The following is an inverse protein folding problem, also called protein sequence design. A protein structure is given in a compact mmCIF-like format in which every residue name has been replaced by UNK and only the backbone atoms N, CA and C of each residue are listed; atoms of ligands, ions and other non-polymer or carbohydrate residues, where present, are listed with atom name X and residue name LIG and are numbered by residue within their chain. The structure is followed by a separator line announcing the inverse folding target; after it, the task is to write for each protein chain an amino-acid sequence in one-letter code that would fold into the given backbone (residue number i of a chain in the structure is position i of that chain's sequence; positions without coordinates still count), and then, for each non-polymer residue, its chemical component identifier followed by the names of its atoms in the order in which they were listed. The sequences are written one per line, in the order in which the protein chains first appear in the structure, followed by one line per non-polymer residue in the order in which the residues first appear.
data_IF_141990169619
#
_entry.id   IF_141990169619
#
_cell.length_a   1.000
_cell.length_b   1.000
_cell.length_c   1.000
_cell.angle_alpha   90.00
_cell.angle_beta   90.00
_cell.angle_gamma   90.00
#
_symmetry.space_group_name_H-M   'P 1'
#
loop_
_entity.id
_entity.type
_entity.pdbx_description
1 polymer ?
#
# COMPACT_ATOMS: atom_id res chain seq x y z
N UNK A 1 -49.26 12.60 19.23
CA UNK A 1 -47.93 12.93 18.27
C UNK A 1 -46.90 12.63 18.44
N UNK A 2 -46.52 11.15 18.23
CA UNK A 2 -45.22 10.57 18.57
C UNK A 2 -44.83 10.65 17.24
N UNK A 3 -43.08 10.88 16.76
CA UNK A 3 -42.44 11.06 15.78
C UNK A 3 -41.68 9.87 15.53
N UNK A 4 -41.63 8.48 14.82
CA UNK A 4 -41.06 7.65 14.53
C UNK A 4 -39.81 8.38 13.92
N UNK A 5 -38.56 7.63 14.85
CA UNK A 5 -37.52 8.12 14.96
C UNK A 5 -36.82 7.22 13.80
N UNK A 6 -36.59 8.19 12.41
CA UNK A 6 -35.78 7.20 11.49
C UNK A 6 -34.57 6.70 11.51
N UNK A 7 -34.67 5.07 11.27
CA UNK A 7 -33.28 4.19 11.26
C UNK A 7 -32.21 5.27 10.21
N UNK A 8 -31.08 4.99 10.68
CA UNK A 8 -30.16 5.73 9.95
C UNK A 8 -28.79 5.26 10.04
N UNK A 9 -29.26 3.79 10.22
CA UNK A 9 -28.06 2.76 9.89
C UNK A 9 -27.12 3.07 8.78
N UNK A 10 -26.62 4.21 8.60
CA UNK A 10 -25.42 4.24 7.49
C UNK A 10 -24.10 3.20 7.91
N UNK A 11 -24.29 2.11 6.94
CA UNK A 11 -22.83 1.40 6.75
C UNK A 11 -21.99 2.17 6.61
N UNK A 12 -21.05 2.60 7.41
CA UNK A 12 -19.82 3.98 7.03
C UNK A 12 -18.99 3.35 6.19
N UNK A 13 -19.31 3.52 4.85
CA UNK A 13 -18.92 3.62 3.56
C UNK A 13 -17.41 4.87 3.83
N UNK A 14 -16.91 4.18 4.67
CA UNK A 14 -15.66 5.18 4.70
C UNK A 14 -14.60 4.67 3.78
N UNK A 15 -14.37 4.86 2.65
CA UNK A 15 -12.78 5.27 1.74
C UNK A 15 -13.92 5.78 0.41
N UNK A 16 -14.32 6.86 0.18
CA UNK A 16 -13.68 7.76 -0.85
C UNK A 16 -12.29 8.31 -0.81
N UNK A 17 -11.45 7.51 -1.28
CA UNK A 17 -10.05 7.80 -1.71
C UNK A 17 -9.63 6.92 -3.26
N UNK A 18 -9.73 8.41 -3.94
CA UNK A 18 -8.91 8.11 -5.23
C UNK A 18 -9.56 6.77 -6.23
N UNK A 19 -10.92 7.50 -7.29
CA UNK A 19 -10.81 6.73 -8.86
C UNK A 19 -9.69 6.98 -9.56
N UNK A 20 -8.41 7.04 -8.98
CA UNK A 20 -7.48 6.92 -9.86
C UNK A 20 -7.47 5.32 -10.11
N UNK A 21 -7.66 4.96 -11.61
CA UNK A 21 -8.01 3.39 -12.44
C UNK A 21 -7.45 2.36 -11.64
N UNK A 22 -7.94 1.97 -11.14
CA UNK A 22 -7.40 0.78 -10.34
C UNK A 22 -6.48 -0.23 -11.01
N UNK A 23 -5.44 -0.15 -11.32
CA UNK A 23 -4.10 -0.77 -11.66
C UNK A 23 -4.22 -1.99 -11.04
N UNK A 24 -4.16 -3.24 -11.58
CA UNK A 24 -3.69 -4.68 -11.64
C UNK A 24 -2.21 -5.46 -10.78
N UNK A 25 -1.70 -5.45 -9.89
CA UNK A 25 -0.89 -6.04 -9.45
C UNK A 25 0.12 -6.39 -10.44
N UNK A 26 1.06 -5.58 -11.07
CA UNK A 26 1.47 -6.32 -11.97
C UNK A 26 2.98 -7.67 -11.66
N UNK A 27 2.83 -7.24 -10.42
CA UNK A 27 3.59 -8.97 -9.79
C UNK A 27 2.92 -10.11 -9.80
N UNK A 28 1.73 -10.06 -9.24
CA UNK A 28 0.59 -11.71 -8.87
C UNK A 28 -0.23 -11.25 -9.64
N UNK A 29 -0.74 -9.77 -10.65
CA UNK A 29 -1.89 -10.30 -11.09
C UNK A 29 -3.63 -10.77 -10.68
N UNK A 30 -3.39 -10.79 -9.27
CA UNK A 30 -4.59 -11.32 -8.79
C UNK A 30 -5.60 -10.22 -8.47
N UNK A 31 -5.07 -9.10 -7.83
CA UNK A 31 -5.89 -8.14 -6.73
C UNK A 31 -5.41 -6.65 -7.86
N UNK A 32 -6.08 -5.64 -7.25
CA UNK A 32 -5.55 -4.71 -7.63
C UNK A 32 -4.22 -3.78 -6.71
N UNK A 33 -3.20 -2.92 -7.25
CA UNK A 33 -1.99 -2.77 -6.77
C UNK A 33 -2.59 -1.32 -5.45
N UNK A 34 -2.08 -1.43 -4.39
CA UNK A 34 -2.27 -0.59 -3.70
C UNK A 34 -0.78 0.49 -3.11
N UNK A 35 0.49 0.15 -3.77
CA UNK A 35 1.17 0.62 -4.04
C UNK A 35 1.98 0.63 -4.95
N UNK A 36 3.13 1.50 -4.86
CA UNK A 36 4.16 1.80 -6.40
C UNK A 36 5.52 1.83 -5.91
N UNK A 37 6.09 1.30 -6.27
CA UNK A 37 7.70 1.02 -5.90
C UNK A 37 8.83 2.28 -6.31
N UNK A 38 9.32 2.86 -5.66
CA UNK A 38 9.48 4.39 -5.91
C UNK A 38 11.46 4.18 -6.25
N UNK A 39 11.65 2.70 -6.96
CA UNK A 39 12.41 3.09 -8.08
C UNK A 39 12.61 2.68 -9.37
N UNK A 40 11.53 1.98 -9.18
CA UNK A 40 10.79 1.65 -10.55
C UNK A 40 9.59 1.98 -11.04
N UNK A 41 8.23 2.37 -10.26
CA UNK A 41 7.17 2.74 -10.60
C UNK A 41 6.12 1.34 -10.47
N UNK A 42 6.82 0.14 -10.47
CA UNK A 42 5.81 -1.02 -10.10
C UNK A 42 4.86 -0.70 -9.40
N UNK A 43 3.68 -1.16 -9.82
CA UNK A 43 2.65 -1.37 -9.18
C UNK A 43 2.26 -3.11 -8.66
N UNK A 44 2.25 -2.95 -7.34
CA UNK A 44 2.13 -3.93 -6.16
C UNK A 44 1.02 -3.85 -5.19
N UNK A 45 0.76 -4.89 -4.89
CA UNK A 45 -0.40 -5.41 -4.16
C UNK A 45 0.20 -5.44 -2.30
N UNK A 46 0.29 -5.69 -1.90
CA UNK A 46 1.06 -6.20 -0.71
C UNK A 46 2.81 -6.11 -0.41
N UNK A 47 3.38 -6.89 0.26
CA UNK A 47 4.33 -7.07 1.06
C UNK A 47 5.09 -7.74 0.29
N UNK A 48 4.33 -9.07 0.19
CA UNK A 48 5.03 -10.43 -0.61
C UNK A 48 5.02 -9.72 -2.13
N UNK A 49 4.55 -9.11 -2.77
CA UNK A 49 4.91 -8.51 -3.77
C UNK A 49 5.47 -7.72 -4.30
N UNK A 50 6.05 -7.07 -3.14
CA UNK A 50 7.03 -5.90 -3.25
C UNK A 50 8.19 -6.91 -3.22
N UNK A 51 8.59 -7.95 -2.45
CA UNK A 51 9.60 -8.48 -2.06
C UNK A 51 10.52 -9.44 -3.04
N UNK A 52 8.96 -9.92 -3.94
CA UNK A 52 9.18 -10.84 -5.32
C UNK A 52 9.17 -9.98 -6.28
N UNK A 53 8.90 -8.35 -6.74
CA UNK A 53 9.19 -8.08 -8.07
C UNK A 53 10.45 -7.77 -8.32
N UNK A 54 11.66 -7.49 -7.69
CA UNK A 54 12.67 -6.94 -8.28
C UNK A 54 14.01 -7.09 -6.96
N UNK A 55 14.64 -7.98 -7.11
CA UNK A 55 15.45 -8.11 -6.33
C UNK A 55 16.43 -7.08 -6.24
N UNK A 56 16.93 -6.24 -7.10
CA UNK A 56 17.58 -4.56 -6.94
C UNK A 56 16.82 -3.64 -6.42
N UNK A 57 15.82 -3.55 -6.37
CA UNK A 57 14.91 -2.91 -5.73
C UNK A 57 14.91 -2.95 -4.44
N UNK A 58 15.06 -4.22 -3.86
CA UNK A 58 14.01 -4.82 -2.31
C UNK A 58 15.75 -5.01 -1.79
N UNK A 59 16.76 -5.19 -2.52
CA UNK A 59 17.91 -5.03 -1.53
C UNK A 59 18.82 -3.67 -1.84
N UNK A 60 18.36 -2.89 -2.42
CA UNK A 60 19.03 -1.09 -1.83
C UNK A 60 17.98 -0.79 -0.84
N UNK A 61 16.74 -0.95 -1.08
CA UNK A 61 15.77 -0.72 0.22
C UNK A 61 16.30 -1.04 1.49
N UNK A 62 16.52 -2.58 1.54
CA UNK A 62 16.91 -2.87 3.01
C UNK A 62 18.54 -2.29 3.11
N UNK A 63 19.63 -2.54 2.63
CA UNK A 63 20.79 -1.87 2.88
C UNK A 63 20.31 -0.40 3.79
N UNK A 64 19.87 0.80 2.28
CA UNK A 64 19.82 2.12 2.90
C UNK A 64 19.33 2.03 4.35
N UNK A 65 18.43 1.52 4.40
CA UNK A 65 17.48 1.02 6.01
C UNK A 65 18.81 0.55 6.95
N UNK A 66 19.08 -0.71 7.08
CA UNK A 66 20.38 -1.01 7.41
C UNK A 66 21.51 -0.13 7.48
N UNK A 67 21.93 0.49 6.70
CA UNK A 67 23.19 1.66 6.82
C UNK A 67 22.42 3.10 7.53
N UNK A 68 21.35 3.46 7.78
CA UNK A 68 20.90 4.15 8.53
C UNK A 68 20.30 4.17 10.09
N UNK A 69 20.11 2.87 10.05
CA UNK A 69 20.19 2.44 11.48
C UNK A 69 21.70 2.15 11.91
N UNK A 70 22.20 1.65 11.61
CA UNK A 70 24.08 1.61 11.86
C UNK A 70 24.68 3.25 12.46
N UNK A 71 24.61 3.95 11.34
CA UNK A 71 24.57 5.46 12.05
C UNK A 71 24.04 6.09 13.00
N UNK A 72 22.81 5.56 13.32
CA UNK A 72 21.94 6.26 14.64
C UNK A 72 22.54 5.68 15.83
N UNK A 73 22.87 4.54 15.34
CA UNK A 73 23.70 3.84 16.71
C UNK A 73 24.91 3.99 17.32
N UNK A 74 25.69 4.54 16.49
CA UNK A 74 27.37 5.15 15.65
C UNK A 74 27.28 6.71 16.22
N UNK A 75 26.18 7.10 16.88
CA UNK A 75 26.03 8.51 17.09
C UNK A 75 25.54 9.10 18.71
#
# INVERSE_FOLDING_TARGET
MADAIITSETPSTSSQLNQSSRIICRVCQKQFSQYTCPRCNTRYCSLHCYKSHSLRCTESFMKENVVEELRQLQS
#
